data_IF_589086804836
#
_entry.id   IF_589086804836
#
_cell.length_a   1.000
_cell.length_b   1.000
_cell.length_c   1.000
_cell.angle_alpha   90.00
_cell.angle_beta   90.00
_cell.angle_gamma   90.00
#
_symmetry.space_group_name_H-M   'P 1'
#
loop_
_entity.id
_entity.type
_entity.pdbx_description
1 polymer ?
#
# COMPACT_ATOMS: atom_id res chain seq x y z
N UNK A 1 -10.01 -1.04 -6.60
CA UNK A 1 -9.11 0.47 -6.80
C UNK A 1 -7.52 0.12 -7.21
N UNK A 2 -7.04 0.66 -7.78
CA UNK A 2 -5.61 0.23 -8.40
C UNK A 2 -4.90 0.64 -7.39
N UNK A 3 -3.67 -0.51 -7.31
CA UNK A 3 -2.54 -0.53 -6.86
C UNK A 3 -1.78 1.14 -6.44
N UNK A 4 -1.65 1.71 -5.75
CA UNK A 4 -1.10 3.05 -5.40
C UNK A 4 0.30 3.17 -6.08
N UNK A 5 1.00 1.38 -6.01
CA UNK A 5 2.48 1.90 -6.23
C UNK A 5 2.55 1.38 -7.85
N UNK A 6 1.90 0.33 -8.07
CA UNK A 6 2.17 -0.11 -9.54
C UNK A 6 1.15 0.17 -10.73
N UNK A 7 -0.21 0.67 -9.97
CA UNK A 7 -1.35 1.07 -10.84
C UNK A 7 -2.09 -0.63 -11.85
N UNK A 8 -1.17 -1.68 -11.63
CA UNK A 8 -1.14 -2.87 -12.82
C UNK A 8 -2.57 -3.39 -11.70
N UNK A 9 -2.13 -3.78 -10.41
CA UNK A 9 -3.02 -4.66 -10.12
C UNK A 9 -4.68 -4.19 -9.50
N UNK A 10 -5.55 -4.96 -8.52
CA UNK A 10 -6.01 -4.18 -7.43
C UNK A 10 -5.48 -4.06 -6.23
N UNK A 11 -5.70 -2.93 -5.57
CA UNK A 11 -5.36 -3.09 -3.92
C UNK A 11 -6.25 -3.46 -3.28
N UNK A 12 -5.37 -4.66 -2.95
CA UNK A 12 -6.29 -5.46 -1.68
C UNK A 12 -5.53 -5.61 -0.67
N UNK A 13 -4.61 -4.70 -0.49
CA UNK A 13 -4.03 -4.80 1.18
C UNK A 13 -4.14 -3.08 1.31
N UNK A 14 -4.41 -2.54 2.88
CA UNK A 14 -4.23 -1.78 3.25
C UNK A 14 -2.79 -1.22 4.55
N UNK A 15 -1.98 -0.81 4.08
CA UNK A 15 -0.79 -0.61 4.40
C UNK A 15 -0.86 0.79 5.43
N UNK A 16 -0.41 0.60 6.61
CA UNK A 16 -0.52 1.61 7.28
C UNK A 16 0.98 2.33 7.92
N UNK A 17 1.44 3.18 7.83
CA UNK A 17 2.87 3.73 8.33
C UNK A 17 2.80 4.56 8.79
N UNK A 18 3.26 4.47 10.29
CA UNK A 18 3.49 5.71 11.20
C UNK A 18 5.21 5.73 11.44
N UNK A 19 5.20 7.18 11.03
CA UNK A 19 6.75 7.96 11.46
C UNK A 19 6.71 8.99 11.95
N UNK A 20 7.00 9.35 12.88
CA UNK A 20 7.08 10.52 13.60
C UNK A 20 6.09 11.02 14.13
N UNK A 21 4.99 10.12 14.18
CA UNK A 21 3.49 10.17 14.48
C UNK A 21 2.71 10.66 13.75
N UNK A 22 3.11 10.60 12.19
CA UNK A 22 2.21 10.72 11.51
C UNK A 22 1.86 9.94 10.83
N UNK A 23 0.08 9.61 10.74
CA UNK A 23 -0.11 8.34 10.45
C UNK A 23 -0.47 8.48 8.88
N UNK A 24 0.16 7.56 8.04
CA UNK A 24 0.42 7.37 6.56
C UNK A 24 -0.57 6.19 5.83
N UNK A 25 -1.93 6.41 5.67
CA UNK A 25 -2.43 5.07 4.97
C UNK A 25 -2.15 4.51 3.18
N UNK A 26 -1.90 3.64 2.82
CA UNK A 26 -1.48 3.32 1.69
C UNK A 26 -2.51 1.66 0.85
N UNK A 27 -3.03 2.21 -0.60
CA UNK A 27 -3.47 1.11 -0.55
C UNK A 27 -2.85 0.10 -1.91
N UNK A 28 -2.24 -1.02 -1.56
CA UNK A 28 -1.50 -1.70 -2.47
C UNK A 28 -1.95 -2.91 -2.48
N UNK A 29 -1.26 -3.56 -4.01
CA UNK A 29 -1.67 -5.24 -4.04
C UNK A 29 -0.68 -5.78 -3.50
N UNK A 30 -1.06 -7.48 -3.37
CA UNK A 30 -0.61 -8.56 -2.58
C UNK A 30 1.21 -8.81 -3.20
N UNK A 31 1.09 -7.96 -4.35
CA UNK A 31 2.49 -8.35 -5.12
C UNK A 31 3.14 -7.53 -4.40
N UNK A 32 2.95 -6.04 -4.35
CA UNK A 32 3.89 -4.69 -3.72
C UNK A 32 3.98 -4.95 -2.52
N UNK A 33 3.12 -5.21 -1.66
CA UNK A 33 3.59 -5.80 -0.31
C UNK A 33 4.49 -6.53 0.11
N UNK A 34 4.48 -7.69 -0.71
CA UNK A 34 5.58 -8.60 -0.69
C UNK A 34 7.12 -8.06 -1.62
N UNK A 35 7.47 -7.00 -1.83
CA UNK A 35 8.14 -6.26 -2.09
C UNK A 35 8.46 -5.40 -1.16
N UNK A 36 8.22 -4.81 -0.25
CA UNK A 36 8.24 -3.97 0.72
C UNK A 36 8.89 -4.65 1.96
#
# INVERSE_FOLDING_TARGET
MQCQICNKNDATIHLTEITDGVRSEMHICEHCAQEQ
#
